data_IF_789785732101
#
_entry.id   IF_789785732101
#
_cell.length_a   1.000
_cell.length_b   1.000
_cell.length_c   1.000
_cell.angle_alpha   90.00
_cell.angle_beta   90.00
_cell.angle_gamma   90.00
#
_symmetry.space_group_name_H-M   'P 1'
#
loop_
_entity.id
_entity.type
_entity.pdbx_description
1 polymer ?
#
# COMPACT_ATOMS: atom_id res chain seq x y z
N UNK A 1 -24.47 86.02 -0.83
CA UNK A 1 -22.59 85.98 -1.50
C UNK A 1 -22.45 84.87 -1.47
N UNK A 2 -22.50 83.72 -2.27
CA UNK A 2 -22.21 82.46 -2.44
C UNK A 2 -20.92 81.69 -2.09
N UNK A 3 -20.86 80.84 -1.30
CA UNK A 3 -19.67 80.26 -1.24
C UNK A 3 -20.03 78.79 -1.03
N UNK A 4 -20.51 77.60 -1.51
CA UNK A 4 -20.43 75.80 -1.19
C UNK A 4 -18.72 76.01 -1.49
N UNK A 5 -19.32 74.74 -0.29
CA UNK A 5 -17.70 73.67 -0.01
C UNK A 5 -17.92 72.88 0.20
N UNK A 6 -18.28 71.61 -0.91
CA UNK A 6 -18.40 69.72 -1.22
C UNK A 6 -17.56 69.51 -1.06
N UNK A 7 -17.28 68.12 -1.47
CA UNK A 7 -16.27 67.27 -1.38
C UNK A 7 -15.40 66.77 0.00
N UNK A 8 -14.74 66.02 0.38
CA UNK A 8 -15.13 64.20 -0.17
C UNK A 8 -15.20 63.42 0.99
N UNK A 9 -16.22 62.50 0.83
CA UNK A 9 -15.63 61.29 1.63
C UNK A 9 -15.68 60.23 0.71
N UNK A 10 -13.92 60.08 1.20
CA UNK A 10 -13.90 58.99 0.44
C UNK A 10 -13.75 57.50 1.49
N UNK A 11 -14.76 57.07 0.25
CA UNK A 11 -15.34 55.34 1.04
C UNK A 11 -14.06 54.28 0.59
N UNK A 12 -13.45 54.02 1.21
CA UNK A 12 -12.12 52.92 1.15
C UNK A 12 -13.20 51.80 0.88
N UNK A 13 -13.77 51.52 -0.45
CA UNK A 13 -14.16 50.12 -0.97
C UNK A 13 -12.87 49.05 -0.14
N UNK A 14 -12.85 48.33 0.71
CA UNK A 14 -12.01 47.02 0.53
C UNK A 14 -12.14 45.98 -0.31
N UNK A 15 -11.82 46.40 -1.56
CA UNK A 15 -11.55 45.21 -2.35
C UNK A 15 -11.37 43.86 -1.49
N UNK A 16 -11.63 42.64 -1.01
CA UNK A 16 -11.38 41.53 -1.13
C UNK A 16 -10.82 41.17 -2.11
N UNK A 17 -9.47 41.52 -2.19
CA UNK A 17 -8.74 40.36 -3.01
C UNK A 17 -9.27 38.90 -2.82
N UNK A 18 -9.55 37.93 -3.63
CA UNK A 18 -9.55 36.62 -3.51
C UNK A 18 -8.48 36.06 -3.04
N UNK A 19 -8.72 35.23 -1.86
CA UNK A 19 -7.59 34.49 -1.31
C UNK A 19 -6.43 33.69 -2.18
N UNK A 20 -5.89 34.52 -2.84
CA UNK A 20 -5.24 33.55 -3.97
C UNK A 20 -4.73 32.00 -3.22
N UNK A 21 -5.16 31.26 -4.36
CA UNK A 21 -5.04 29.94 -4.07
C UNK A 21 -3.42 29.77 -3.66
N UNK A 22 -2.38 29.46 -2.32
CA UNK A 22 -1.27 29.55 -2.07
C UNK A 22 -1.18 27.92 -2.04
N UNK A 23 0.23 27.47 -3.08
CA UNK A 23 0.82 26.57 -3.20
C UNK A 23 1.88 27.21 -2.10
N UNK A 24 2.68 26.69 -1.14
CA UNK A 24 3.85 26.89 -0.46
C UNK A 24 5.08 26.60 -1.17
N UNK A 25 6.38 27.03 -0.92
CA UNK A 25 7.36 27.08 -1.94
C UNK A 25 7.52 26.94 -3.21
N UNK A 26 6.29 27.89 -4.15
CA UNK A 26 6.43 27.72 -5.39
C UNK A 26 5.59 26.50 -6.01
N UNK A 27 6.04 25.24 -5.38
CA UNK A 27 6.11 23.74 -6.19
C UNK A 27 5.47 23.10 -4.90
N UNK A 28 5.10 22.05 -5.86
CA UNK A 28 4.52 20.46 -4.87
C UNK A 28 5.37 19.56 -4.69
N UNK A 29 6.32 19.08 -3.60
CA UNK A 29 6.97 17.81 -3.55
C UNK A 29 6.42 16.98 -2.99
N UNK A 30 6.77 15.96 -3.32
CA UNK A 30 6.40 14.45 -3.42
C UNK A 30 7.78 13.34 -2.95
N UNK A 31 7.47 13.14 -2.04
CA UNK A 31 8.79 12.01 -1.46
C UNK A 31 8.35 10.47 -1.27
N UNK A 32 8.92 9.90 -2.71
CA UNK A 32 8.88 8.03 -2.17
C UNK A 32 9.93 7.92 -1.43
N UNK A 33 9.91 7.52 -0.38
CA UNK A 33 10.64 6.89 0.54
C UNK A 33 10.29 5.65 1.15
N UNK A 34 11.01 4.34 0.16
CA UNK A 34 10.85 2.87 0.34
C UNK A 34 12.35 2.29 0.43
N UNK A 35 11.49 0.92 -0.04
CA UNK A 35 13.33 0.05 0.04
C UNK A 35 13.69 0.08 -1.25
N UNK A 36 14.39 0.41 -1.91
CA UNK A 36 15.14 0.80 -2.97
C UNK A 36 16.15 -0.98 -3.64
N UNK A 37 17.11 -1.46 -2.15
CA UNK A 37 18.12 -2.10 -2.49
C UNK A 37 17.70 -3.43 -1.28
N UNK A 38 17.09 -3.58 -0.73
CA UNK A 38 16.84 -4.86 0.19
C UNK A 38 15.63 -5.96 -0.73
N UNK A 39 15.09 -6.39 0.40
CA UNK A 39 14.10 -7.47 0.37
C UNK A 39 12.51 -6.86 -0.33
N UNK A 40 12.39 -6.00 -1.07
CA UNK A 40 11.44 -5.24 -1.51
C UNK A 40 11.77 -4.41 -2.76
N UNK A 41 12.72 -4.65 -2.77
CA UNK A 41 13.27 -3.63 -4.04
C UNK A 41 12.36 -3.79 -5.31
N UNK A 42 12.04 -5.35 -5.48
CA UNK A 42 11.29 -5.70 -6.14
C UNK A 42 9.59 -5.62 -6.26
N UNK A 43 9.15 -5.52 -4.78
CA UNK A 43 7.69 -5.14 -4.32
C UNK A 43 7.19 -3.94 -4.93
N UNK A 44 8.36 -3.00 -4.53
CA UNK A 44 7.91 -1.36 -4.88
C UNK A 44 9.19 -0.81 -5.29
N UNK A 45 10.00 -0.23 -4.31
CA UNK A 45 10.97 0.01 -4.88
C UNK A 45 11.53 1.34 -5.73
N UNK A 46 12.17 0.87 -6.87
CA UNK A 46 12.37 2.45 -7.95
C UNK A 46 11.84 2.15 -8.63
N UNK A 47 10.47 1.31 -8.83
CA UNK A 47 9.50 1.25 -9.90
C UNK A 47 8.67 2.00 -9.47
N UNK A 48 8.21 1.76 -7.98
CA UNK A 48 7.14 3.14 -7.38
C UNK A 48 7.48 4.59 -7.60
N UNK A 49 8.41 4.78 -7.66
CA UNK A 49 9.15 5.89 -7.71
C UNK A 49 9.23 6.11 -9.52
N UNK A 50 9.28 5.46 -10.31
CA UNK A 50 8.39 5.55 -11.78
C UNK A 50 7.08 5.80 -11.91
N UNK A 51 6.54 5.29 -11.16
CA UNK A 51 4.53 5.26 -10.92
C UNK A 51 4.26 6.32 -10.63
N UNK A 52 5.05 6.93 -9.78
CA UNK A 52 4.54 8.54 -9.20
C UNK A 52 5.15 9.47 -9.91
N UNK A 53 5.96 9.41 -10.45
CA UNK A 53 6.95 10.48 -11.88
C UNK A 53 5.87 10.37 -12.79
N UNK A 54 5.32 9.17 -13.33
CA UNK A 54 3.97 8.75 -14.56
C UNK A 54 2.73 9.78 -14.01
N UNK A 55 2.50 9.57 -12.55
CA UNK A 55 1.20 10.53 -12.06
C UNK A 55 1.37 11.83 -12.24
N UNK A 56 2.17 12.32 -11.65
CA UNK A 56 2.93 13.52 -12.30
C UNK A 56 3.05 14.09 -12.93
N UNK A 57 3.64 13.54 -14.71
CA UNK A 57 3.46 14.23 -15.70
C UNK A 57 2.18 13.91 -16.38
N UNK A 58 1.28 12.73 -15.73
CA UNK A 58 -0.41 12.54 -16.29
C UNK A 58 -0.97 13.69 -16.04
N UNK A 59 -0.60 14.59 -14.54
CA UNK A 59 -1.20 15.42 -14.07
C UNK A 59 -1.07 16.72 -15.19
N UNK A 60 -0.01 16.71 -15.34
CA UNK A 60 0.68 17.66 -16.30
C UNK A 60 1.40 18.76 -16.20
N UNK A 61 2.11 17.82 -15.31
CA UNK A 61 3.67 18.57 -13.99
C UNK A 61 3.51 19.85 -13.39
N UNK A 62 1.85 20.22 -13.08
CA UNK A 62 2.15 21.18 -12.38
C UNK A 62 0.34 21.00 -11.76
N UNK A 63 0.19 21.61 -10.70
CA UNK A 63 -1.03 21.68 -9.98
C UNK A 63 -0.90 23.48 -9.68
N UNK A 64 -2.03 23.77 -9.30
CA UNK A 64 -2.41 25.24 -9.29
C UNK A 64 -0.92 26.03 -10.27
N UNK A 65 -1.12 26.16 -11.29
CA UNK A 65 0.17 26.93 -11.89
C UNK A 65 1.53 26.74 -11.36
N UNK A 66 1.97 25.65 -10.35
CA UNK A 66 2.86 25.55 -9.73
C UNK A 66 3.36 23.94 -9.75
N UNK A 67 5.10 23.92 -10.24
CA UNK A 67 5.68 22.56 -10.64
C UNK A 67 5.59 21.72 -9.72
N UNK A 68 5.46 20.18 -10.31
CA UNK A 68 4.85 19.05 -9.11
C UNK A 68 6.52 18.47 -9.45
N UNK A 69 7.16 18.34 -8.29
CA UNK A 69 8.70 17.29 -8.22
C UNK A 69 8.59 16.43 -7.35
N UNK A 70 8.79 15.35 -7.95
CA UNK A 70 8.66 13.69 -7.21
C UNK A 70 10.38 13.61 -6.97
N UNK A 71 10.15 13.08 -5.55
CA UNK A 71 11.79 12.82 -5.39
C UNK A 71 11.69 11.78 -4.63
N UNK A 72 12.95 10.64 -4.03
CA UNK A 72 12.93 9.36 -3.62
C UNK A 72 14.00 9.32 -2.44
N UNK A 73 14.18 8.28 -2.09
CA UNK A 73 15.36 7.61 -1.02
C UNK A 73 14.93 6.48 -0.82
N UNK A 74 15.99 5.79 -0.38
CA UNK A 74 16.11 4.14 0.44
C UNK A 74 16.13 4.15 1.52
N UNK A 75 15.15 3.78 2.43
CA UNK A 75 15.43 3.37 3.40
C UNK A 75 15.94 2.27 4.28
N UNK A 76 16.30 1.77 3.28
CA UNK A 76 17.04 0.26 3.97
C UNK A 76 16.51 -0.65 5.17
N UNK A 77 14.98 -0.62 4.89
CA UNK A 77 14.24 -1.81 5.61
C UNK A 77 14.22 -0.72 7.36
N UNK A 78 14.88 0.29 7.48
CA UNK A 78 15.29 0.93 8.87
C UNK A 78 14.48 2.33 9.54
N UNK A 79 13.92 1.66 10.70
CA UNK A 79 12.74 2.87 10.60
C UNK A 79 13.37 4.27 11.03
N UNK A 80 14.98 4.12 11.71
CA UNK A 80 15.78 5.31 12.37
C UNK A 80 16.09 6.12 11.22
N UNK A 81 16.42 5.24 9.92
CA UNK A 81 16.98 5.98 8.71
C UNK A 81 15.76 6.71 8.30
N UNK A 82 14.78 5.95 7.93
CA UNK A 82 13.61 6.79 7.67
C UNK A 82 12.84 7.80 8.38
N UNK A 83 12.97 7.63 9.56
CA UNK A 83 12.80 9.17 10.58
C UNK A 83 13.59 10.09 10.59
N UNK A 84 14.77 9.61 9.84
CA UNK A 84 16.04 10.75 9.86
C UNK A 84 15.53 11.52 8.14
N UNK A 85 15.55 10.83 7.46
CA UNK A 85 14.79 11.47 5.76
C UNK A 85 13.91 11.89 6.03
N UNK A 86 12.71 11.73 6.88
CA UNK A 86 11.67 12.16 7.00
C UNK A 86 11.48 13.72 7.50
N UNK A 87 12.13 13.96 8.62
CA UNK A 87 12.90 14.99 9.35
C UNK A 87 13.49 16.10 8.33
N UNK A 88 14.05 15.38 7.73
CA UNK A 88 15.09 16.57 6.65
C UNK A 88 13.97 16.68 5.99
N UNK A 89 13.87 15.97 5.00
CA UNK A 89 12.52 16.09 3.79
C UNK A 89 11.04 17.23 4.09
N UNK A 90 11.16 17.25 5.71
CA UNK A 90 9.99 18.05 5.90
C UNK A 90 10.31 19.45 6.49
N UNK A 91 11.42 19.45 7.26
CA UNK A 91 12.00 20.66 8.40
C UNK A 91 13.04 21.30 6.82
N UNK A 92 13.83 20.68 5.90
CA UNK A 92 14.58 21.52 5.36
C UNK A 92 14.70 21.19 3.13
N UNK A 93 13.94 20.19 3.42
CA UNK A 93 13.78 20.12 1.72
C UNK A 93 12.29 20.73 1.40
N UNK A 94 11.29 20.94 2.37
CA UNK A 94 9.66 21.59 1.99
C UNK A 94 9.05 20.33 1.23
N UNK A 95 9.57 19.01 1.87
CA UNK A 95 8.54 17.92 1.00
C UNK A 95 7.15 18.23 1.62
N UNK A 96 5.72 17.98 0.73
CA UNK A 96 4.64 18.17 1.28
C UNK A 96 3.59 16.65 1.71
N UNK A 97 4.17 16.28 0.36
CA UNK A 97 3.80 14.47 1.32
C UNK A 97 5.02 13.28 0.89
N UNK A 98 4.98 12.39 1.92
CA UNK A 98 5.75 10.71 2.00
C UNK A 98 4.88 10.18 1.39
N UNK A 99 5.26 9.09 0.51
CA UNK A 99 4.37 8.08 0.04
C UNK A 99 4.50 7.28 -0.12
N UNK A 100 4.30 5.90 -0.34
CA UNK A 100 4.53 4.53 -0.60
C UNK A 100 5.13 3.92 0.79
N UNK A 101 6.08 3.81 1.65
CA UNK A 101 6.65 3.54 2.68
C UNK A 101 6.52 1.87 2.81
N UNK A 102 7.16 1.39 2.15
CA UNK A 102 6.87 -0.43 2.23
C UNK A 102 6.98 -1.34 3.01
N UNK A 103 7.92 -0.88 4.31
CA UNK A 103 7.80 -1.65 5.24
C UNK A 103 7.03 -1.45 6.47
N UNK A 104 6.17 -2.09 6.97
CA UNK A 104 5.07 -1.75 8.14
C UNK A 104 5.48 -0.79 9.30
N UNK A 105 7.29 -1.18 9.86
CA UNK A 105 7.67 -0.33 10.93
C UNK A 105 8.26 0.54 10.34
N UNK A 106 9.03 1.05 9.14
CA UNK A 106 9.07 2.13 8.25
C UNK A 106 7.50 3.36 8.26
N UNK A 107 6.71 2.79 7.69
CA UNK A 107 5.41 3.46 8.05
C UNK A 107 5.01 4.05 8.87
N UNK A 108 4.71 3.19 10.13
CA UNK A 108 4.19 3.54 11.46
C UNK A 108 5.31 4.67 11.88
N UNK A 109 6.84 4.86 11.93
CA UNK A 109 7.67 5.61 12.25
C UNK A 109 7.07 7.15 11.70
N UNK A 110 7.36 6.48 10.07
CA UNK A 110 7.09 7.90 9.49
C UNK A 110 5.63 8.72 10.10
N UNK A 111 4.72 7.87 9.50
CA UNK A 111 3.60 8.18 9.84
C UNK A 111 3.41 9.39 11.08
N UNK A 112 4.63 8.58 12.11
CA UNK A 112 4.38 9.31 13.81
C UNK A 112 4.90 10.56 13.43
N UNK A 113 5.91 11.09 12.36
CA UNK A 113 6.80 12.26 12.43
C UNK A 113 5.88 13.00 11.40
N UNK A 114 4.71 12.28 10.56
CA UNK A 114 3.69 13.17 9.69
C UNK A 114 2.75 14.07 10.78
N UNK A 115 2.34 13.29 11.03
CA UNK A 115 1.39 13.44 12.67
C UNK A 115 1.96 14.77 13.57
N UNK A 116 2.87 14.57 14.06
CA UNK A 116 3.78 15.49 14.52
C UNK A 116 3.64 16.77 13.69
N UNK A 117 4.87 16.76 12.54
CA UNK A 117 4.86 17.93 11.74
C UNK A 117 3.50 18.00 10.74
N UNK A 118 2.58 17.58 10.96
CA UNK A 118 1.44 18.25 10.38
C UNK A 118 1.33 17.89 8.49
N UNK A 119 1.79 16.57 7.90
CA UNK A 119 2.29 16.62 7.04
C UNK A 119 1.60 15.37 6.11
N UNK A 120 0.97 15.44 5.53
CA UNK A 120 0.41 14.62 4.41
C UNK A 120 1.50 12.89 4.72
N UNK A 121 1.06 11.58 4.65
CA UNK A 121 2.15 10.76 4.39
C UNK A 121 0.74 9.64 3.60
N UNK A 122 0.82 9.02 2.54
CA UNK A 122 -0.01 7.59 1.70
C UNK A 122 0.97 6.50 1.70
N UNK A 123 0.73 5.52 2.73
CA UNK A 123 1.06 4.17 2.63
C UNK A 123 0.50 3.56 1.15
N UNK A 124 1.18 3.36 0.29
CA UNK A 124 0.89 1.97 -0.50
C UNK A 124 1.79 0.92 -0.13
N UNK A 125 2.74 0.47 0.12
CA UNK A 125 3.81 -0.39 0.39
C UNK A 125 3.44 -1.21 1.51
N UNK A 126 3.52 -0.72 2.77
CA UNK A 126 2.67 -1.43 3.74
C UNK A 126 1.29 -1.77 4.05
N UNK A 127 1.05 -2.90 4.99
CA UNK A 127 0.33 -3.46 5.50
C UNK A 127 -0.51 -3.39 6.63
N UNK A 128 0.41 -3.12 7.84
CA UNK A 128 -0.20 -3.38 9.16
C UNK A 128 -1.62 -2.72 9.45
N UNK A 129 -2.45 -3.61 9.92
CA UNK A 129 -3.88 -2.82 10.57
C UNK A 129 -3.59 -1.76 11.36
N UNK A 130 -2.36 -1.55 11.85
CA UNK A 130 -2.46 -0.39 13.16
C UNK A 130 -2.38 1.07 11.99
N UNK A 131 -1.56 1.43 11.19
CA UNK A 131 -1.60 2.64 10.46
C UNK A 131 -3.10 3.07 9.91
N UNK A 132 -4.50 2.20 10.37
CA UNK A 132 -5.49 2.76 10.04
C UNK A 132 -6.82 2.27 10.82
N UNK A 133 -6.35 1.44 12.29
CA UNK A 133 -6.13 1.36 13.72
C UNK A 133 -5.67 2.21 14.67
N UNK A 134 -5.25 1.68 15.94
CA UNK A 134 -4.82 2.38 17.21
C UNK A 134 -3.71 3.27 16.90
N UNK A 135 -3.19 3.16 15.82
CA UNK A 135 -2.08 4.21 15.24
C UNK A 135 -2.81 5.21 14.19
N UNK A 136 -3.92 5.26 13.95
CA UNK A 136 -4.48 6.19 12.77
C UNK A 136 -3.72 7.54 13.00
N UNK A 137 -3.71 8.13 12.04
CA UNK A 137 -2.94 10.02 11.41
C UNK A 137 -4.45 10.61 11.01
N UNK A 138 -4.70 11.83 11.49
CA UNK A 138 -5.68 12.47 10.65
C UNK A 138 -4.92 13.10 9.01
N UNK A 139 -4.16 12.90 9.50
CA UNK A 139 -2.70 13.05 7.65
C UNK A 139 -2.22 11.54 7.32
N UNK A 140 -2.72 10.55 7.33
CA UNK A 140 -2.03 9.20 6.79
C UNK A 140 -3.19 8.45 6.25
N UNK A 141 -2.97 8.56 5.50
CA UNK A 141 -3.72 7.56 4.24
C UNK A 141 -3.10 6.22 4.23
N UNK A 142 -3.90 5.15 4.09
CA UNK A 142 -3.47 3.47 3.87
C UNK A 142 -4.21 3.27 2.79
N UNK A 143 -3.86 2.91 1.55
CA UNK A 143 -4.09 3.06 0.36
C UNK A 143 -4.26 1.94 -0.56
N UNK A 144 -3.54 1.15 -0.50
CA UNK A 144 -3.58 0.04 -1.23
C UNK A 144 -3.67 -1.21 -0.34
N UNK A 145 -3.76 -1.87 0.52
CA UNK A 145 -4.12 -2.89 0.85
C UNK A 145 -3.92 -2.76 2.75
N UNK A 146 -4.19 -4.02 3.26
CA UNK A 146 -3.82 -4.23 4.57
C UNK A 146 -3.98 -5.42 5.04
N UNK A 147 -3.13 -6.14 6.07
CA UNK A 147 -3.11 -7.67 6.45
C UNK A 147 -4.44 -7.88 7.16
N UNK A 148 -5.83 -7.25 7.02
CA UNK A 148 -6.82 -7.65 7.14
C UNK A 148 -7.30 -8.11 5.90
N UNK A 149 -7.24 -7.32 4.87
CA UNK A 149 -7.20 -7.60 3.15
C UNK A 149 -6.86 -9.33 2.73
N UNK A 150 -5.84 -9.05 2.94
CA UNK A 150 -5.05 -10.74 2.48
C UNK A 150 -5.55 -11.55 3.82
N UNK A 151 -6.20 -11.55 5.23
CA UNK A 151 -6.43 -12.55 6.02
C UNK A 151 -8.02 -13.10 5.25
N UNK A 152 -8.83 -12.20 5.17
CA UNK A 152 -10.13 -11.90 4.37
C UNK A 152 -10.12 -12.86 3.27
N UNK A 153 -9.00 -12.50 2.24
CA UNK A 153 -9.08 -13.36 0.66
C UNK A 153 -8.44 -14.27 1.09
N UNK A 154 -7.11 -14.29 0.81
CA UNK A 154 -6.40 -15.75 0.86
C UNK A 154 -6.22 -16.54 1.98
N UNK A 155 -6.52 -16.14 2.88
CA UNK A 155 -6.86 -16.98 4.35
C UNK A 155 -8.17 -17.64 4.34
N UNK A 156 -9.32 -16.67 4.06
CA UNK A 156 -10.09 -17.09 3.96
C UNK A 156 -10.78 -18.35 2.62
N UNK A 157 -10.23 -18.44 1.72
CA UNK A 157 -10.03 -19.04 0.70
C UNK A 157 -9.48 -20.52 1.31
N UNK A 158 -8.55 -20.30 1.23
CA UNK A 158 -7.77 -21.62 2.35
C UNK A 158 -8.40 -22.29 3.17
N UNK A 159 -9.11 -21.50 4.25
CA UNK A 159 -9.73 -21.82 5.36
C UNK A 159 -11.44 -22.76 4.62
N UNK A 160 -11.69 -22.45 3.71
CA UNK A 160 -12.62 -22.69 2.86
C UNK A 160 -12.63 -23.81 2.14
N UNK A 161 -11.44 -24.23 1.68
CA UNK A 161 -11.12 -25.32 1.03
C UNK A 161 -10.23 -26.55 2.07
N UNK A 162 -10.71 -26.36 3.15
CA UNK A 162 -10.45 -27.19 4.61
C UNK A 162 -9.26 -27.30 5.13
N UNK A 163 -8.58 -25.82 5.28
CA UNK A 163 -7.21 -25.70 5.83
C UNK A 163 -7.58 -25.27 7.32
N UNK A 164 -7.60 -25.96 8.18
CA UNK A 164 -8.23 -25.99 9.33
C UNK A 164 -7.62 -25.64 10.29
N UNK A 165 -6.41 -26.21 10.62
CA UNK A 165 -5.10 -26.12 11.03
C UNK A 165 -3.89 -25.80 10.33
N UNK A 166 -3.14 -24.30 11.14
CA UNK A 166 -2.12 -23.22 10.38
C UNK A 166 -0.96 -23.69 11.41
N UNK A 167 -0.07 -23.06 11.05
CA UNK A 167 1.35 -22.92 11.48
C UNK A 167 1.96 -21.74 10.48
N UNK A 168 2.23 -20.74 11.74
CA UNK A 168 3.49 -19.50 10.69
C UNK A 168 4.51 -19.29 11.03
N UNK A 169 4.97 -19.05 9.81
CA UNK A 169 6.53 -18.68 9.43
C UNK A 169 6.21 -16.84 9.57
N UNK A 170 6.59 -16.58 10.68
CA UNK A 170 6.40 -14.84 10.59
C UNK A 170 7.70 -14.28 10.59
N UNK A 171 7.84 -13.00 9.96
CA UNK A 171 8.48 -12.07 9.84
C UNK A 171 8.62 -11.17 10.91
N UNK A 172 10.07 -10.87 12.01
CA UNK A 172 9.93 -10.47 13.09
C UNK A 172 9.71 -9.20 13.23
N UNK A 173 8.54 -8.52 12.85
CA UNK A 173 8.08 -6.97 12.64
C UNK A 173 6.89 -7.13 12.54
N UNK A 174 6.85 -5.33 12.57
CA UNK A 174 4.90 -5.09 12.40
C UNK A 174 4.24 -5.32 11.55
N UNK A 175 4.78 -5.52 10.21
CA UNK A 175 4.11 -6.10 9.64
C UNK A 175 3.38 -8.41 9.67
N UNK A 176 4.71 -8.74 9.93
CA UNK A 176 4.47 -10.13 10.13
C UNK A 176 4.06 -9.93 11.48
N UNK A 177 3.89 -9.61 12.69
CA UNK A 177 3.13 -9.59 13.43
C UNK A 177 1.48 -9.49 13.34
N UNK A 178 1.01 -8.59 12.20
CA UNK A 178 -0.07 -8.24 12.11
C UNK A 178 -0.58 -8.88 11.17
N UNK A 179 -0.20 -9.49 10.34
CA UNK A 179 -0.75 -10.53 9.16
C UNK A 179 -0.71 -12.00 9.59
N UNK A 180 0.07 -12.29 10.69
CA UNK A 180 -0.23 -13.96 11.48
C UNK A 180 -1.91 -13.64 12.80
N UNK A 181 -1.55 -12.21 13.30
CA UNK A 181 -2.87 -11.93 13.88
C UNK A 181 -4.12 -12.31 13.03
N UNK A 182 -4.20 -11.09 12.00
CA UNK A 182 -5.15 -11.20 11.42
C UNK A 182 -5.49 -12.41 10.94
N UNK A 183 -4.60 -13.34 9.92
CA UNK A 183 -4.68 -14.30 9.53
C UNK A 183 -5.15 -15.45 10.25
N UNK A 184 -5.03 -15.45 11.57
CA UNK A 184 -4.88 -16.64 12.99
C UNK A 184 -6.54 -16.24 13.26
N UNK A 185 -6.84 -15.01 13.53
CA UNK A 185 -7.83 -14.56 14.17
C UNK A 185 -9.28 -14.79 12.79
N UNK A 186 -8.82 -14.68 12.02
CA UNK A 186 -9.76 -15.42 10.90
C UNK A 186 -10.01 -16.63 10.91
N UNK A 187 -9.25 -17.48 10.74
CA UNK A 187 -8.74 -18.78 10.52
C UNK A 187 -9.52 -19.45 11.62
N UNK A 188 -9.74 -19.20 13.21
CA UNK A 188 -10.15 -19.11 14.03
C UNK A 188 -11.11 -18.75 14.61
N UNK A 189 -11.85 -17.68 13.63
CA UNK A 189 -13.54 -17.53 13.78
C UNK A 189 -14.35 -18.49 12.59
N UNK A 190 -13.92 -18.95 11.49
CA UNK A 190 -14.34 -19.90 10.69
C UNK A 190 -13.70 -21.64 11.19
N UNK A 191 -13.72 -21.48 12.60
CA UNK A 191 -13.29 -22.76 13.13
C UNK A 191 -12.01 -23.15 13.14
N UNK A 192 -11.64 -23.01 12.37
CA UNK A 192 -10.05 -23.41 12.59
C UNK A 192 -8.91 -23.17 13.94
N UNK A 193 -7.99 -23.94 13.96
CA UNK A 193 -7.10 -23.66 14.73
C UNK A 193 -5.43 -23.54 14.47
N UNK A 194 -4.61 -22.52 15.44
CA UNK A 194 -3.42 -21.84 15.11
C UNK A 194 -2.49 -23.33 16.19
N UNK A 195 -2.07 -23.96 15.69
CA UNK A 195 -0.94 -24.79 16.21
C UNK A 195 0.57 -24.22 16.74
N UNK A 196 0.86 -23.23 16.18
CA UNK A 196 2.27 -22.87 16.35
C UNK A 196 2.43 -21.59 15.73
N UNK A 197 3.51 -20.87 15.71
CA UNK A 197 4.22 -19.94 15.08
C UNK A 197 5.83 -19.95 15.17
N UNK A 198 6.50 -19.57 14.02
CA UNK A 198 7.91 -19.44 14.52
C UNK A 198 8.63 -18.25 13.59
N UNK A 199 9.28 -17.39 14.30
CA UNK A 199 9.78 -16.20 14.13
C UNK A 199 10.79 -16.48 13.13
N UNK A 200 11.14 -15.33 11.96
CA UNK A 200 12.61 -15.53 11.54
C UNK A 200 12.90 -13.81 10.91
N UNK A 201 14.00 -13.74 11.19
CA UNK A 201 14.82 -12.30 10.57
C UNK A 201 14.22 -11.91 9.32
N UNK A 202 13.77 -10.50 9.30
CA UNK A 202 13.36 -9.98 8.09
C UNK A 202 14.64 -10.30 6.95
N UNK A 203 14.65 -10.34 5.74
CA UNK A 203 15.96 -10.78 4.89
C UNK A 203 16.47 -12.18 5.11
N UNK A 204 15.98 -13.21 5.57
CA UNK A 204 16.30 -14.59 5.75
C UNK A 204 16.46 -15.29 4.59
N UNK A 205 17.61 -15.14 4.56
CA UNK A 205 18.28 -16.57 3.42
C UNK A 205 18.34 -18.16 3.49
N UNK A 206 17.66 -18.41 4.81
CA UNK A 206 17.93 -20.20 5.21
C UNK A 206 16.67 -20.19 5.70
N UNK A 207 15.85 -20.60 5.02
CA UNK A 207 14.48 -20.71 5.77
C UNK A 207 13.83 -22.40 6.23
N UNK A 208 15.53 -23.37 6.00
CA UNK A 208 15.67 -24.52 6.82
C UNK A 208 15.36 -24.89 8.36
N UNK A 209 15.68 -24.63 8.99
CA UNK A 209 15.28 -24.45 10.76
C UNK A 209 13.40 -24.33 10.62
N UNK A 210 13.29 -23.33 10.31
CA UNK A 210 11.43 -22.43 10.36
C UNK A 210 10.79 -23.75 9.99
N UNK A 211 11.05 -24.23 8.72
CA UNK A 211 10.48 -24.92 7.80
C UNK A 211 10.34 -26.26 7.99
N UNK A 212 11.46 -26.86 8.55
CA UNK A 212 11.18 -27.87 9.70
C UNK A 212 10.62 -28.17 10.85
N UNK A 213 10.65 -26.96 11.14
CA UNK A 213 9.47 -27.04 12.62
C UNK A 213 7.87 -26.60 12.44
N UNK A 214 7.84 -25.73 11.52
CA UNK A 214 6.19 -25.77 10.17
C UNK A 214 5.92 -27.32 9.88
N UNK A 215 7.16 -28.17 9.39
CA UNK A 215 6.57 -29.43 8.98
C UNK A 215 6.39 -30.14 10.25
N UNK A 216 7.32 -30.28 11.17
CA UNK A 216 6.94 -30.89 12.71
C UNK A 216 5.65 -30.64 12.81
N UNK A 217 5.34 -29.40 13.03
CA UNK A 217 3.71 -29.15 13.37
C UNK A 217 2.58 -30.34 13.14
N UNK A 218 2.37 -31.01 12.06
CA UNK A 218 1.64 -31.18 11.41
C UNK A 218 0.14 -30.21 11.24
N UNK A 219 0.23 -29.07 10.67
CA UNK A 219 -0.86 -28.10 10.54
C UNK A 219 -0.80 -28.43 9.14
N UNK A 220 -2.17 -28.55 8.46
CA UNK A 220 -2.32 -28.80 6.94
C UNK A 220 -2.12 -27.28 6.43
N UNK A 221 -2.13 -26.35 6.91
CA UNK A 221 -1.50 -24.83 5.84
C UNK A 221 0.06 -24.92 7.19
N UNK A 222 1.17 -24.34 6.24
CA UNK A 222 1.86 -23.11 6.72
C UNK A 222 1.78 -22.12 6.03
N UNK A 223 1.50 -20.78 6.93
CA UNK A 223 1.02 -19.89 6.76
C UNK A 223 2.36 -18.79 6.25
N UNK A 224 2.73 -18.20 5.63
CA UNK A 224 4.01 -17.03 5.39
C UNK A 224 3.22 -15.88 5.57
N UNK A 225 4.01 -15.76 6.70
CA UNK A 225 3.34 -13.93 7.53
C UNK A 225 4.46 -13.58 7.48
N UNK A 226 5.48 -13.17 5.97
CA UNK A 226 6.16 -12.56 5.38
C UNK A 226 6.08 -12.14 3.86
N UNK A 227 7.08 -11.42 3.56
CA UNK A 227 6.65 -10.94 1.80
C UNK A 227 8.10 -10.96 1.37
N UNK A 228 7.86 -10.77 0.21
CA UNK A 228 8.93 -10.45 -1.25
C UNK A 228 10.09 -11.35 -0.79
N UNK A 229 11.46 -11.20 -0.92
CA UNK A 229 12.02 -12.60 -1.34
C UNK A 229 12.36 -12.92 -0.12
N UNK A 230 11.65 -12.92 1.04
CA UNK A 230 11.29 -14.24 2.24
C UNK A 230 10.56 -14.92 1.87
N UNK A 231 9.24 -14.30 0.86
CA UNK A 231 8.19 -15.11 0.99
C UNK A 231 9.06 -16.42 -0.08
N UNK A 232 9.57 -15.77 -1.41
CA UNK A 232 10.09 -16.46 -2.36
C UNK A 232 11.20 -17.46 -1.97
N UNK A 233 12.02 -17.10 -0.87
CA UNK A 233 13.09 -18.15 -0.38
C UNK A 233 12.28 -19.42 0.27
N UNK A 234 11.29 -18.62 1.28
CA UNK A 234 10.34 -20.01 2.38
C UNK A 234 9.85 -21.23 1.19
N UNK A 235 9.24 -20.55 -0.31
CA UNK A 235 8.58 -21.67 -1.29
C UNK A 235 9.62 -22.42 -1.52
N UNK A 236 10.73 -21.59 -2.35
CA UNK A 236 11.64 -22.34 -2.69
C UNK A 236 11.92 -23.55 -1.93
N UNK A 237 12.67 -22.94 -0.95
CA UNK A 237 13.15 -24.18 -0.11
C UNK A 237 12.15 -25.49 0.91
N UNK A 238 10.31 -25.00 0.63
CA UNK A 238 10.04 -25.65 0.85
C UNK A 238 9.48 -26.83 0.22
N UNK A 239 9.39 -26.23 -1.22
CA UNK A 239 9.76 -27.16 -2.06
C UNK A 239 11.04 -28.41 -2.47
N UNK A 240 12.00 -28.05 -1.68
CA UNK A 240 13.68 -28.67 -1.58
C UNK A 240 13.33 -29.34 -0.62
N UNK A 241 12.31 -29.22 0.92
CA UNK A 241 12.32 -30.17 1.77
C UNK A 241 10.99 -31.09 1.87
N UNK A 242 10.47 -31.01 0.15
CA UNK A 242 9.14 -31.92 -0.35
C UNK A 242 7.73 -31.43 0.68
N UNK A 243 7.75 -30.16 1.11
CA UNK A 243 6.97 -30.20 2.32
C UNK A 243 5.09 -29.93 2.03
N UNK A 244 5.27 -30.19 0.34
CA UNK A 244 3.87 -29.89 -0.55
C UNK A 244 3.67 -31.25 -0.89
N UNK A 245 4.60 -31.62 -1.12
CA UNK A 245 4.53 -33.31 -1.69
C UNK A 245 4.44 -34.09 -0.13
N UNK A 246 4.69 -33.85 0.69
CA UNK A 246 4.15 -33.84 2.06
C UNK A 246 3.02 -34.12 2.61
N UNK A 247 1.80 -33.26 2.15
CA UNK A 247 0.23 -32.94 2.11
C UNK A 247 0.33 -31.57 3.00
N UNK A 248 1.27 -30.86 2.98
CA UNK A 248 0.86 -30.03 3.57
C UNK A 248 0.86 -28.59 2.52
N UNK A 249 -0.37 -27.70 2.77
CA UNK A 249 -0.39 -26.17 2.27
C UNK A 249 1.10 -25.40 2.25
N UNK A 250 1.05 -24.05 1.35
CA UNK A 250 1.83 -22.96 2.24
C UNK A 250 0.70 -22.08 1.49
N UNK A 251 0.52 -21.35 1.95
CA UNK A 251 -0.23 -19.69 2.11
C UNK A 251 0.76 -18.64 2.03
N UNK A 252 0.88 -17.75 0.50
CA UNK A 252 1.99 -17.29 0.45
C UNK A 252 0.73 -15.87 0.62
N UNK A 253 0.26 -15.45 2.05
CA UNK A 253 -0.44 -14.57 2.48
C UNK A 253 -0.08 -13.53 2.16
N UNK A 254 1.17 -12.86 1.35
CA UNK A 254 1.18 -11.72 0.67
C UNK A 254 2.10 -12.06 -0.26
N UNK A 255 1.99 -11.78 -1.66
CA UNK A 255 2.87 -12.19 -2.97
C UNK A 255 2.24 -11.38 -4.00
N UNK A 256 3.08 -11.00 -4.45
CA UNK A 256 2.92 -10.12 -6.11
C UNK A 256 3.04 -10.50 -7.18
N UNK A 257 3.17 -10.22 -8.32
CA UNK A 257 2.93 -10.38 -9.57
C UNK A 257 5.13 -10.39 -9.57
N UNK A 258 5.45 -9.27 -9.08
CA UNK A 258 6.96 -9.14 -9.13
C UNK A 258 7.37 -10.87 -8.45
N UNK A 259 7.44 -11.02 -7.36
CA UNK A 259 7.69 -12.42 -6.66
C UNK A 259 7.30 -13.66 -7.35
N UNK A 260 6.16 -13.73 -8.37
CA UNK A 260 5.28 -15.15 -9.26
C UNK A 260 6.71 -14.52 -10.31
N UNK A 261 6.86 -13.60 -10.82
CA UNK A 261 8.11 -13.28 -11.82
C UNK A 261 9.44 -14.29 -11.53
N UNK A 262 10.11 -13.67 -10.32
CA UNK A 262 11.44 -14.41 -9.69
C UNK A 262 11.42 -15.81 -10.08
N UNK A 263 9.90 -16.45 -9.16
CA UNK A 263 9.51 -17.49 -9.03
C UNK A 263 9.74 -18.34 -9.78
N UNK A 264 8.28 -18.09 -10.95
CA UNK A 264 8.28 -18.60 -12.28
C UNK A 264 7.19 -19.61 -11.42
N UNK A 265 6.15 -19.98 -12.39
CA UNK A 265 5.13 -20.50 -12.79
C UNK A 265 5.32 -21.79 -12.57
N UNK A 266 6.16 -22.53 -12.54
CA UNK A 266 6.68 -23.80 -12.22
C UNK A 266 6.66 -23.93 -10.88
N UNK A 267 7.62 -23.34 -9.76
CA UNK A 267 7.13 -23.46 -8.62
C UNK A 267 5.84 -22.80 -8.01
N UNK A 268 5.28 -21.55 -8.89
CA UNK A 268 3.84 -21.33 -8.15
C UNK A 268 2.16 -21.61 -8.54
N UNK A 269 2.61 -21.91 -9.34
CA UNK A 269 0.83 -22.34 -9.58
C UNK A 269 0.29 -23.28 -8.64
N UNK A 270 -0.79 -22.72 -9.05
CA UNK A 270 -1.47 -23.22 -7.31
C UNK A 270 -2.33 -22.30 -6.23
N UNK A 271 -0.93 -21.32 -6.68
CA UNK A 271 -0.89 -20.48 -5.33
C UNK A 271 -2.30 -19.36 -5.27
N UNK A 272 -2.78 -19.55 -4.43
CA UNK A 272 -3.99 -18.17 -4.32
C UNK A 272 -3.53 -17.32 -3.08
N UNK A 273 -3.55 -16.12 -3.91
CA UNK A 273 -2.96 -15.02 -3.06
C UNK A 273 -4.32 -13.57 -3.91
N UNK A 274 -4.04 -12.79 -2.27
CA UNK A 274 -5.03 -11.46 -2.60
C UNK A 274 -3.83 -10.54 -3.04
N UNK A 275 -5.10 -9.37 -3.92
CA UNK A 275 -4.04 -8.09 -5.02
C UNK A 275 -5.09 -7.41 -5.13
N UNK A 276 -4.75 -6.06 -4.95
CA UNK A 276 -5.72 -4.53 -5.30
C UNK A 276 -5.51 -4.85 -6.77
N UNK A 277 -4.78 -4.70 -7.36
CA UNK A 277 -4.74 -4.49 -9.19
C UNK A 277 -4.08 -5.77 -9.56
N UNK A 278 -4.51 -6.32 -10.96
CA UNK A 278 -3.68 -7.12 -11.95
C UNK A 278 -3.75 -5.71 -13.45
N UNK A 279 -2.65 -5.93 -14.14
CA UNK A 279 -2.07 -5.44 -14.99
C UNK A 279 -3.15 -6.14 -16.15
N UNK A 280 -2.99 -7.13 -16.57
CA UNK A 280 -4.04 -7.65 -17.40
C UNK A 280 -5.67 -7.83 -17.05
N UNK A 281 -6.22 -7.04 -15.88
CA UNK A 281 -7.58 -7.13 -15.89
C UNK A 281 -8.85 -6.75 -16.75
N UNK A 282 -8.24 -5.50 -17.05
CA UNK A 282 -9.26 -4.40 -18.07
C UNK A 282 -8.16 -4.12 -18.84
N UNK A 283 -8.95 -3.31 -20.12
CA UNK A 283 -7.94 -2.33 -20.95
C UNK A 283 -7.54 -1.22 -20.12
N UNK A 284 -8.29 -0.75 -19.38
CA UNK A 284 -7.41 0.38 -18.66
C UNK A 284 -5.77 -0.30 -17.70
N UNK A 285 -6.15 -1.18 -17.28
CA UNK A 285 -5.27 -1.79 -16.51
C UNK A 285 -3.92 -2.14 -17.76
N UNK A 286 -4.47 -2.68 -18.56
CA UNK A 286 -3.03 -3.16 -19.57
C UNK A 286 -2.82 -1.60 -20.28
N UNK A 287 -3.40 -0.26 -20.32
CA UNK A 287 -3.31 0.47 -21.35
C UNK A 287 -1.95 1.28 -20.12
N UNK A 288 -2.04 1.95 -18.94
CA UNK A 288 -1.38 2.11 -17.91
C UNK A 288 -0.02 0.81 -17.65
N UNK A 289 -0.21 -0.15 -17.65
CA UNK A 289 0.96 -1.30 -17.40
C UNK A 289 1.48 -1.38 -18.63
N UNK A 290 1.30 -1.41 -19.88
CA UNK A 290 2.48 -1.13 -21.22
C UNK A 290 3.37 0.20 -21.06
N UNK A 291 2.60 1.52 -20.69
CA UNK A 291 3.34 2.64 -20.41
C UNK A 291 3.95 2.53 -19.51
N UNK A 292 3.81 1.65 -18.16
CA UNK A 292 4.40 1.80 -17.15
C UNK A 292 5.83 0.37 -17.61
N UNK A 293 6.17 -0.40 -18.45
CA UNK A 293 6.87 -1.66 -18.81
C UNK A 293 7.78 -1.02 -19.35
N UNK A 294 7.16 -0.08 -20.62
CA UNK A 294 7.85 0.84 -21.82
C UNK A 294 9.09 1.65 -20.66
N UNK A 295 9.10 2.25 -19.59
CA UNK A 295 9.77 2.49 -18.84
C UNK A 295 10.24 2.18 -17.72
N UNK A 296 10.21 0.88 -17.36
CA UNK A 296 10.65 0.01 -16.32
C UNK A 296 10.88 -1.79 -16.19
N UNK A 297 10.89 -2.29 -17.62
CA UNK A 297 10.77 -3.47 -18.34
C UNK A 297 9.81 -4.64 -17.71
N UNK A 298 8.92 -4.11 -16.57
CA UNK A 298 8.61 -4.58 -15.99
C UNK A 298 7.11 -4.35 -15.68
N UNK A 299 5.98 -5.98 -15.92
CA UNK A 299 4.48 -5.10 -15.06
C UNK A 299 4.26 -4.53 -13.95
N UNK A 300 3.53 -4.00 -13.50
CA UNK A 300 3.25 -3.24 -11.99
C UNK A 300 2.46 -4.38 -11.40
N UNK A 301 2.69 -4.26 -9.90
CA UNK A 301 1.40 -5.00 -9.14
C UNK A 301 0.96 -3.69 -8.65
N UNK A 302 0.25 -4.06 -7.82
CA UNK A 302 -0.98 -3.42 -6.98
C UNK A 302 -0.17 -2.34 -6.09
N UNK A 303 1.13 -2.40 -5.82
CA UNK A 303 2.18 -1.23 -5.38
C UNK A 303 2.35 -0.33 -6.12
N UNK A 304 3.57 -0.64 -7.57
CA UNK A 304 3.00 0.96 -8.29
C UNK A 304 1.91 1.50 -8.76
N UNK A 305 0.79 0.63 -9.33
CA UNK A 305 -0.55 1.12 -9.36
C UNK A 305 -0.91 1.97 -8.39
N UNK A 306 -0.94 1.51 -6.98
CA UNK A 306 -1.44 1.89 -5.80
C UNK A 306 -0.78 3.59 -5.83
N UNK A 307 0.77 3.20 -6.23
CA UNK A 307 1.37 4.79 -5.90
C UNK A 307 1.32 5.43 -6.84
N UNK A 308 1.03 5.27 -8.58
CA UNK A 308 0.37 6.29 -9.10
C UNK A 308 -0.70 7.24 -8.83
N UNK A 309 -1.88 6.00 -8.38
CA UNK A 309 -3.04 6.43 -8.05
C UNK A 309 -3.53 6.93 -6.52
N UNK A 310 -2.59 6.95 -5.81
CA UNK A 310 -2.30 7.73 -4.57
C UNK A 310 -1.78 9.45 -4.84
N UNK A 311 -0.90 9.37 -5.84
CA UNK A 311 0.03 10.97 -6.38
C UNK A 311 -1.04 11.36 -6.93
N UNK A 312 -1.72 10.27 -7.86
CA UNK A 312 -2.93 11.11 -8.92
C UNK A 312 -4.16 12.00 -7.85
N UNK A 313 -4.45 11.08 -7.03
CA UNK A 313 -5.59 11.57 -5.51
C UNK A 313 -5.20 12.76 -4.64
N UNK A 314 -3.83 12.93 -4.77
CA UNK A 314 -3.06 13.86 -4.12
C UNK A 314 -3.54 15.02 -4.58
N UNK A 315 -2.73 15.31 -6.12
CA UNK A 315 -2.79 16.02 -6.41
C UNK A 315 -4.01 16.93 -6.86
N UNK A 316 -4.97 15.62 -7.45
CA UNK A 316 -6.42 16.23 -7.73
C UNK A 316 -7.13 16.88 -6.30
N UNK A 317 -6.71 16.32 -4.87
CA UNK A 317 -6.93 17.03 -3.71
C UNK A 317 -6.60 18.37 -3.34
N UNK A 318 -5.35 18.73 -4.14
CA UNK A 318 -4.59 19.65 -4.10
C UNK A 318 -5.48 20.85 -4.99
N UNK A 319 -5.93 20.33 -6.47
CA UNK A 319 -6.70 21.28 -7.22
C UNK A 319 -8.07 21.59 -6.45
N UNK A 320 -8.66 20.82 -6.01
CA UNK A 320 -9.90 21.04 -5.70
C UNK A 320 -9.84 21.81 -3.97
N UNK A 321 -8.70 21.73 -2.95
CA UNK A 321 -9.04 22.35 -2.22
C UNK A 321 -8.59 23.62 -2.43
N UNK A 322 -7.64 24.17 -4.03
CA UNK A 322 -7.37 25.19 -3.78
C UNK A 322 -5.75 25.90 -3.25
N UNK A 323 -5.06 24.17 -2.69
CA UNK A 323 -3.96 24.86 -1.75
C UNK A 323 -3.23 23.47 -1.40
N UNK A 324 -2.01 23.50 -1.31
CA UNK A 324 -1.35 22.51 -0.24
C UNK A 324 -1.28 22.74 1.30
N UNK A 325 -2.07 23.26 1.62
CA UNK A 325 -2.28 23.19 3.49
C UNK A 325 -2.99 21.35 3.42
N UNK A 326 -2.49 21.27 4.51
CA UNK A 326 -2.06 19.72 5.03
C UNK A 326 -3.91 19.49 5.23
N UNK A 327 -4.28 20.53 6.26
CA UNK A 327 -6.27 19.89 7.03
C UNK A 327 -7.12 20.21 5.46
N UNK A 328 -6.78 21.38 4.53
CA UNK A 328 -7.79 21.07 4.11
C UNK A 328 -7.51 20.42 2.32
N UNK A 329 -6.33 19.73 2.53
CA UNK A 329 -6.13 18.45 1.49
C UNK A 329 -6.53 17.10 1.84
N UNK A 330 -6.30 16.92 3.05
CA UNK A 330 -6.67 15.83 3.93
C UNK A 330 -8.04 15.90 4.09
N UNK A 331 -8.86 16.86 4.11
CA UNK A 331 -10.55 16.85 3.87
C UNK A 331 -10.53 16.61 2.43
N UNK A 332 -9.98 16.97 1.61
CA UNK A 332 -10.63 16.88 0.29
C UNK A 332 -10.29 15.17 -0.31
N UNK A 333 -9.47 14.78 0.60
CA UNK A 333 -8.68 12.98 0.39
C UNK A 333 -9.73 12.11 1.03
N UNK A 334 -10.44 12.89 2.05
CA UNK A 334 -11.79 11.65 2.87
C UNK A 334 -12.78 12.68 1.88
N UNK A 335 -13.31 13.34 0.97
CA UNK A 335 -14.71 13.75 0.43
C UNK A 335 -14.66 12.98 -0.47
N UNK A 336 -13.88 13.33 -1.70
CA UNK A 336 -13.39 12.87 -3.07
C UNK A 336 -13.45 11.19 -2.99
N UNK A 337 -14.08 10.65 -3.97
CA UNK A 337 -14.01 9.69 -4.54
C UNK A 337 -12.98 9.19 -5.34
N UNK A 338 -12.56 7.47 -5.02
CA UNK A 338 -11.15 7.42 -5.44
C UNK A 338 -12.00 6.56 -7.19
N UNK A 339 -12.02 7.06 -8.14
CA UNK A 339 -12.13 6.16 -9.78
C UNK A 339 -11.16 6.48 -10.54
N UNK A 340 -10.58 5.33 -10.63
CA UNK A 340 -9.22 5.60 -11.56
C UNK A 340 -8.69 4.29 -12.02
N UNK A 341 -7.99 3.68 -12.49
CA UNK A 341 -7.07 3.02 -13.23
C UNK A 341 -7.27 1.80 -11.66
N UNK A 342 -7.11 1.95 -10.98
CA UNK A 342 -6.41 1.57 -9.89
C UNK A 342 -7.91 1.11 -8.89
N UNK A 343 -8.97 1.45 -8.25
CA UNK A 343 -9.74 1.36 -7.86
C UNK A 343 -10.91 1.56 -8.46
N UNK A 344 -12.23 1.20 -8.41
CA UNK A 344 -13.58 2.00 -9.23
C UNK A 344 -14.32 1.78 -8.05
N UNK A 345 -15.24 3.45 -7.81
CA UNK A 345 -16.13 3.36 -6.13
C UNK A 345 -15.04 3.21 -4.70
N UNK A 346 -14.02 3.71 -5.19
CA UNK A 346 -13.09 3.75 -4.00
C UNK A 346 -13.48 5.04 -3.15
N UNK A 347 -13.19 4.96 -1.56
CA UNK A 347 -13.48 6.01 -0.60
C UNK A 347 -12.18 5.93 0.35
N UNK A 348 -11.89 6.64 1.01
CA UNK A 348 -11.11 6.68 1.95
C UNK A 348 -11.97 6.81 3.43
N UNK A 349 -12.21 6.12 4.35
CA UNK A 349 -12.83 5.57 5.42
C UNK A 349 -12.19 7.02 6.74
N UNK A 350 -12.70 7.38 7.43
CA UNK A 350 -12.42 8.38 9.00
C UNK A 350 -11.53 8.06 9.48
N UNK A 351 -11.12 7.27 9.46
CA UNK A 351 -9.46 6.08 9.63
C UNK A 351 -8.26 6.65 9.01
N UNK A 352 -8.80 7.11 7.23
CA UNK A 352 -8.04 7.31 6.67
C UNK A 352 -7.41 5.81 5.51
N UNK A 353 -8.24 4.59 5.89
CA UNK A 353 -8.28 3.38 4.66
C UNK A 353 -9.12 3.77 3.81
N UNK A 354 -8.03 3.46 2.60
CA UNK A 354 -8.80 3.38 1.35
C UNK A 354 -9.84 2.32 1.08
N UNK A 355 -10.73 2.17 0.50
CA UNK A 355 -11.91 1.04 1.02
C UNK A 355 -12.55 1.02 -0.64
N UNK A 356 -12.31 -0.01 -1.09
CA UNK A 356 -12.33 -0.61 -2.71
C UNK A 356 -11.84 -2.02 -2.89
N UNK A 357 -12.85 -2.62 -3.68
CA UNK A 357 -12.59 -3.93 -4.37
C UNK A 357 -11.02 -4.57 -3.91
N UNK A 358 -11.04 -6.02 -4.12
CA UNK A 358 -10.02 -6.74 -3.80
C UNK A 358 -9.88 -8.21 -4.65
N UNK A 359 -9.16 -8.43 -5.28
CA UNK A 359 -9.00 -9.58 -6.01
C UNK A 359 -8.87 -10.82 -5.10
N UNK A 360 -9.05 -11.70 -5.20
CA UNK A 360 -8.79 -13.71 -4.84
C UNK A 360 -8.17 -13.48 -6.36
N UNK A 361 -6.82 -14.30 -6.19
CA UNK A 361 -6.06 -14.59 -7.78
C UNK A 361 -5.83 -16.26 -7.73
N UNK A 362 -5.20 -16.69 -8.67
CA UNK A 362 -4.13 -17.73 -8.68
C UNK A 362 -3.33 -17.65 -9.53
N UNK A 363 -2.45 -18.43 -9.27
CA UNK A 363 -0.73 -18.53 -9.74
C UNK A 363 -1.47 -19.45 -11.54
N UNK A 364 -1.61 -19.25 -12.65
CA UNK A 364 -1.66 -19.80 -13.54
C UNK A 364 -0.27 -21.11 -13.68
N UNK A 365 -0.74 -22.57 -14.45
CA UNK A 365 0.05 -23.23 -14.77
C UNK A 365 1.22 -22.76 -15.99
N UNK A 366 2.01 -22.96 -15.90
CA UNK A 366 2.74 -22.54 -17.48
C UNK A 366 2.51 -23.01 -18.51
N UNK A 367 1.73 -23.85 -18.88
CA UNK A 367 0.83 -23.96 -19.61
C UNK A 367 -0.29 -23.06 -20.01
N UNK A 368 -1.09 -22.53 -19.08
CA UNK A 368 -1.89 -21.46 -19.26
C UNK A 368 -1.92 -19.89 -19.31
N UNK A 369 -0.67 -19.66 -19.08
CA UNK A 369 0.64 -18.85 -19.70
C UNK A 369 0.38 -17.95 -20.78
N UNK A 370 -0.16 -17.19 -21.63
CA UNK A 370 0.19 -16.93 -22.89
C UNK A 370 1.09 -16.00 -23.11
N UNK A 371 1.30 -15.19 -22.72
CA UNK A 371 2.54 -14.03 -22.99
C UNK A 371 3.09 -13.96 -21.08
N UNK A 372 4.60 -13.37 -21.17
CA UNK A 372 5.30 -12.86 -20.18
C UNK A 372 4.52 -11.88 -19.02
N UNK A 373 4.39 -12.15 -17.96
CA UNK A 373 3.34 -12.20 -16.85
C UNK A 373 1.84 -11.87 -17.00
N UNK A 374 1.82 -12.69 -17.57
CA UNK A 374 0.35 -13.54 -17.81
C UNK A 374 0.41 -14.33 -16.64
N UNK A 375 0.19 -14.47 -15.40
CA UNK A 375 -0.06 -15.25 -14.15
C UNK A 375 -1.07 -15.41 -13.50
N UNK A 376 -1.83 -14.43 -13.73
CA UNK A 376 -3.41 -15.08 -12.50
C UNK A 376 -4.41 -15.24 -13.43
N UNK A 377 -5.24 -16.28 -12.86
CA UNK A 377 -6.51 -16.48 -12.88
C UNK A 377 -7.23 -15.56 -12.06
N UNK A 378 -8.26 -14.50 -12.47
CA UNK A 378 -9.22 -13.88 -10.80
C UNK A 378 -10.36 -14.76 -10.61
N UNK A 379 -10.16 -15.36 -9.53
CA UNK A 379 -10.88 -16.55 -9.27
C UNK A 379 -12.17 -15.36 -8.57
N UNK A 380 -11.91 -14.36 -7.94
CA UNK A 380 -13.61 -13.49 -7.36
C UNK A 380 -12.91 -12.08 -7.05
N UNK A 381 -14.04 -11.21 -7.00
CA UNK A 381 -14.39 -10.22 -6.32
C UNK A 381 -14.05 -9.85 -5.11
N UNK A 382 -13.50 -9.81 -4.05
CA UNK A 382 -13.83 -9.41 -3.00
C UNK A 382 -14.40 -7.72 -2.89
N UNK A 383 -15.84 -7.70 -2.24
CA UNK A 383 -16.11 -6.19 -2.07
C UNK A 383 -15.60 -5.69 -1.04
N UNK A 384 -15.18 -4.21 -1.06
CA UNK A 384 -14.20 -3.61 -0.24
C UNK A 384 -14.76 -3.46 1.09
N UNK A 385 -16.24 -3.19 1.75
CA UNK A 385 -16.88 -3.51 2.75
C UNK A 385 -16.50 -4.88 3.46
N UNK A 386 -16.28 -5.94 2.79
CA UNK A 386 -16.31 -7.21 3.33
C UNK A 386 -14.50 -7.13 3.58
N UNK A 387 -13.57 -6.67 2.55
CA UNK A 387 -12.80 -6.78 2.27
C UNK A 387 -12.01 -5.85 3.92
N UNK A 388 -12.36 -5.05 4.30
CA UNK A 388 -11.27 -4.27 4.94
C UNK A 388 -12.33 -4.03 6.36
N UNK A 389 -11.35 -3.82 7.83
CA UNK A 389 -12.18 -3.87 9.03
C UNK A 389 -13.27 -2.09 8.71
N UNK A 390 -14.38 -2.30 8.93
CA UNK A 390 -15.27 -0.99 9.55
C UNK A 390 -14.24 -0.51 10.08
N UNK A 391 -14.26 1.44 9.51
CA UNK A 391 -13.80 2.10 10.35
C UNK A 391 -14.03 2.54 11.89
N UNK A 392 -15.33 2.38 11.73
CA UNK A 392 -15.84 2.54 13.47
C UNK A 392 -15.68 1.28 14.36
N UNK A 393 -15.17 -0.26 13.64
CA UNK A 393 -14.25 -1.38 14.63
C UNK A 393 -12.95 -1.32 14.33
N UNK A 394 -11.95 -0.11 13.56
CA UNK A 394 -11.03 0.18 13.53
C UNK A 394 -9.95 0.13 15.10
N UNK A 395 -10.50 0.59 15.90
CA UNK A 395 -9.96 1.31 16.86
C UNK A 395 -9.34 2.43 16.75
N UNK A 396 -9.44 2.70 16.05
CA UNK A 396 -9.21 4.34 15.67
C UNK A 396 -9.57 5.37 16.26
N UNK A 397 -8.39 5.87 17.15
CA UNK A 397 -9.38 7.18 18.14
C UNK A 397 -9.64 8.32 17.32
N UNK A 398 -9.63 8.28 15.84
CA UNK A 398 -10.02 9.62 15.19
C UNK A 398 -11.71 9.18 14.80
N UNK A 399 -12.08 8.10 14.93
CA UNK A 399 -13.50 7.88 14.54
C UNK A 399 -14.33 7.42 15.74
N UNK A 400 -13.36 7.86 16.62
CA UNK A 400 -14.93 7.26 18.05
C UNK A 400 -14.70 9.21 18.70
N UNK A 401 -14.89 9.81 17.91
CA UNK A 401 -15.31 11.08 18.31
C UNK A 401 -16.61 11.90 17.76
#
# INVERSE_FOLDING_TARGET
MKLLALVSAALMTATALPAMAQVSDEKVKIGILNDQSGVYADFGGKWSYEAAKMAAEDFGGKVLDKPIEVITADHQNKPDIASNIARQWYDTEQVDAIMELTTSSVALAVQGISKEKKKIDIVTGAATTELTGPQCSPYGFHWAYDTHALAVGTGGALVEQGGDTWFFLTADYAFGYSLEEQTGNFAKSKGGKVLGAVRHPLATTDFSSFLLQAQSSGAKVIGLANAGLDTANAIKQAAEFGIVAGGQRLAALLFTLAEVHGLGLEAAQGLTLTEGFYWDRNDESREFARRFYERTQRMPNMIQAGTYSAVMQYLKAIEKAGTDETEAVAKELHEMPVNDLFAKNGKVGANGRMIYDMYLMEVKKPADSKEPWDYYNVLATIPGDEAYIKPSESGCPLVSQ
#
